data_IF_996760728977
#
_entry.id   IF_996760728977
#
_cell.length_a   1.000
_cell.length_b   1.000
_cell.length_c   1.000
_cell.angle_alpha   90.00
_cell.angle_beta   90.00
_cell.angle_gamma   90.00
#
_symmetry.space_group_name_H-M   'P 1'
#
loop_
_entity.id
_entity.type
_entity.pdbx_description
1 polymer ?
#
# COMPACT_ATOMS: atom_id res chain seq x y z
N UNK A 1 0.63 -6.20 -5.95
CA UNK A 1 -0.92 -5.77 -4.95
C UNK A 1 -1.88 -6.38 -5.89
N UNK A 2 -2.78 -6.86 -5.55
CA UNK A 2 -3.92 -7.37 -6.12
C UNK A 2 -5.82 -7.21 -5.36
N UNK A 3 -6.83 -7.57 -5.86
CA UNK A 3 -7.72 -6.75 -5.14
C UNK A 3 -8.56 -8.70 -4.90
N UNK A 4 -9.00 -8.65 -3.77
CA UNK A 4 -9.77 -9.67 -3.04
C UNK A 4 -11.10 -9.83 -2.12
N UNK A 5 -11.69 -10.70 -2.09
CA UNK A 5 -13.09 -10.68 -1.47
C UNK A 5 -12.91 -11.15 0.13
N UNK A 6 -13.23 -10.90 0.70
CA UNK A 6 -13.38 -11.03 1.93
C UNK A 6 -14.35 -12.56 2.16
N UNK A 7 -13.81 -13.33 3.29
CA UNK A 7 -14.32 -14.76 3.16
C UNK A 7 -15.71 -14.59 3.66
N UNK A 8 -16.89 -14.88 3.27
CA UNK A 8 -18.14 -14.65 4.07
C UNK A 8 -18.40 -16.11 4.94
N UNK A 9 -17.82 -16.74 5.02
CA UNK A 9 -18.01 -17.80 5.91
C UNK A 9 -17.86 -16.81 7.50
N UNK A 10 -16.47 -16.49 7.25
CA UNK A 10 -16.19 -15.27 8.63
C UNK A 10 -16.51 -13.99 8.50
N UNK A 11 -16.57 -13.12 7.34
CA UNK A 11 -17.88 -11.73 6.91
C UNK A 11 -18.31 -11.81 6.62
N UNK A 12 -19.43 -12.64 6.86
CA UNK A 12 -20.85 -12.80 6.34
C UNK A 12 -22.00 -11.42 5.60
N UNK A 13 -21.39 -10.08 6.30
CA UNK A 13 -21.91 -8.95 5.78
C UNK A 13 -21.08 -7.83 5.38
N UNK A 14 -19.21 -8.43 4.73
CA UNK A 14 -18.65 -7.76 4.32
C UNK A 14 -19.17 -7.84 2.74
N UNK A 15 -19.53 -6.50 2.23
CA UNK A 15 -19.97 -6.21 0.86
C UNK A 15 -18.95 -5.44 0.16
N UNK A 16 -17.89 -5.64 0.54
CA UNK A 16 -16.74 -4.39 -0.30
C UNK A 16 -15.63 -5.74 -0.62
N UNK A 17 -14.89 -4.93 -1.53
CA UNK A 17 -13.73 -5.60 -2.54
C UNK A 17 -11.94 -4.93 -1.58
N UNK A 18 -11.20 -5.56 -1.24
CA UNK A 18 -10.74 -5.30 -0.40
C UNK A 18 -9.16 -5.08 -1.51
N UNK A 19 -8.18 -4.51 -1.06
CA UNK A 19 -6.91 -4.25 -1.67
C UNK A 19 -5.88 -5.12 -0.68
N UNK A 20 -5.33 -5.81 -1.42
CA UNK A 20 -3.74 -6.79 -0.99
C UNK A 20 -2.64 -6.74 -1.77
N UNK A 21 -1.40 -7.05 -0.91
CA UNK A 21 -0.09 -7.07 -1.29
C UNK A 21 0.28 -8.89 -0.86
N UNK A 22 1.14 -8.72 -1.53
CA UNK A 22 1.74 -10.34 -1.65
C UNK A 22 3.48 -10.18 -1.98
N UNK A 23 4.50 -10.88 -0.78
CA UNK A 23 5.52 -10.85 -1.25
C UNK A 23 5.98 -11.79 -1.52
N UNK A 24 6.68 -12.37 -2.58
CA UNK A 24 7.08 -13.72 -3.01
C UNK A 24 8.52 -13.07 -3.17
N UNK A 25 9.57 -14.74 -2.88
CA UNK A 25 10.85 -14.93 -3.05
C UNK A 25 11.23 -15.93 -3.92
N UNK A 26 12.25 -16.00 -4.99
CA UNK A 26 12.43 -16.78 -5.77
C UNK A 26 12.69 -16.49 -7.10
N UNK A 27 12.31 -17.52 -8.21
CA UNK A 27 12.41 -17.62 -9.80
C UNK A 27 11.86 -18.75 -10.08
N UNK A 28 11.47 -18.57 -11.35
CA UNK A 28 10.75 -19.72 -12.54
C UNK A 28 11.50 -20.82 -12.39
N UNK A 29 12.56 -20.95 -12.22
CA UNK A 29 13.56 -22.24 -12.13
C UNK A 29 13.39 -23.08 -10.39
N UNK A 30 13.02 -22.10 -9.70
CA UNK A 30 13.00 -22.82 -7.94
C UNK A 30 11.74 -22.80 -7.19
N UNK A 31 10.80 -22.38 -8.24
CA UNK A 31 9.53 -21.49 -7.48
C UNK A 31 9.30 -20.34 -6.89
N UNK A 32 8.12 -19.70 -6.82
CA UNK A 32 8.24 -18.61 -5.62
C UNK A 32 7.50 -19.07 -4.36
N UNK A 33 8.19 -18.26 -3.42
CA UNK A 33 7.92 -19.00 -2.31
C UNK A 33 7.37 -17.23 -1.41
N UNK A 34 6.17 -17.73 -0.90
CA UNK A 34 5.53 -16.52 0.00
C UNK A 34 6.37 -16.09 1.02
N UNK A 35 6.94 -14.57 1.78
CA UNK A 35 7.83 -14.44 2.47
C UNK A 35 7.10 -13.38 3.25
N UNK A 36 5.78 -12.75 3.07
CA UNK A 36 4.71 -11.92 3.82
C UNK A 36 4.15 -12.47 4.62
N UNK A 37 3.92 -11.08 5.17
CA UNK A 37 2.70 -11.60 6.32
C UNK A 37 0.87 -11.35 5.46
N UNK A 38 -0.09 -11.22 6.18
CA UNK A 38 -0.88 -11.40 5.98
C UNK A 38 -1.72 -9.90 6.56
N UNK A 39 -1.33 -8.87 6.43
CA UNK A 39 -2.05 -7.68 7.40
C UNK A 39 -3.50 -7.16 6.63
N UNK A 40 -3.72 -6.80 7.50
CA UNK A 40 -5.40 -5.92 6.66
C UNK A 40 -5.73 -4.54 7.37
N UNK A 41 -4.66 -4.40 8.22
CA UNK A 41 -4.46 -2.77 8.47
C UNK A 41 -4.59 -2.13 8.04
N UNK A 42 -5.66 -0.97 7.94
CA UNK A 42 -5.71 0.28 7.22
C UNK A 42 -5.74 1.72 7.84
N UNK A 43 -6.05 2.73 6.97
CA UNK A 43 -6.53 3.89 7.39
C UNK A 43 -7.36 4.25 6.09
N UNK A 44 -8.51 4.68 6.24
CA UNK A 44 -9.57 5.01 5.29
C UNK A 44 -10.59 6.29 5.56
N UNK A 45 -10.83 6.92 4.72
CA UNK A 45 -11.71 8.12 4.97
C UNK A 45 -12.00 8.73 3.32
N UNK A 46 -13.12 9.50 2.88
CA UNK A 46 -13.94 9.73 1.66
C UNK A 46 -12.65 10.26 0.59
N UNK A 47 -11.64 10.44 0.99
CA UNK A 47 -10.45 10.83 0.07
C UNK A 47 -9.59 9.85 -0.41
N UNK A 48 -8.90 8.82 0.42
CA UNK A 48 -8.04 8.08 0.53
C UNK A 48 -8.16 6.99 0.93
N UNK A 49 -7.81 5.29 0.98
CA UNK A 49 -7.69 4.37 1.23
C UNK A 49 -6.06 4.26 1.52
N UNK A 50 -5.38 4.21 2.86
CA UNK A 50 -4.33 3.95 3.07
C UNK A 50 -3.71 2.16 3.42
N UNK A 51 -3.22 1.12 3.10
CA UNK A 51 -2.43 0.40 3.95
C UNK A 51 -0.97 0.51 3.72
N UNK A 52 0.10 -0.02 4.62
CA UNK A 52 1.18 0.07 4.85
C UNK A 52 1.37 -1.59 5.73
N UNK A 53 2.46 -2.04 4.81
CA UNK A 53 2.86 -3.57 4.75
C UNK A 53 4.21 -3.44 5.64
N UNK A 54 4.49 -3.82 6.32
CA UNK A 54 6.26 -4.01 6.13
C UNK A 54 6.74 -5.34 5.98
N UNK A 55 7.72 -5.62 5.48
CA UNK A 55 7.99 -6.71 5.23
C UNK A 55 9.74 -6.89 5.72
N UNK A 56 9.38 -7.54 7.19
CA UNK A 56 10.98 -7.87 7.96
C UNK A 56 11.03 -9.87 7.28
N UNK A 57 12.89 -9.30 7.05
CA UNK A 57 13.26 -10.92 6.66
C UNK A 57 14.45 -11.11 7.54
N UNK A 58 14.82 -11.89 7.96
CA UNK A 58 15.67 -11.89 8.71
C UNK A 58 16.81 -13.68 7.83
N UNK A 59 17.78 -13.49 8.08
CA UNK A 59 18.42 -14.36 8.17
C UNK A 59 19.23 -15.21 8.83
N UNK A 60 18.93 -16.76 8.84
CA UNK A 60 19.79 -17.67 10.09
C UNK A 60 20.72 -17.07 11.02
N UNK A 61 21.16 -16.30 10.66
CA UNK A 61 22.71 -15.86 11.69
C UNK A 61 22.00 -14.56 12.51
N UNK A 62 20.76 -13.59 12.29
CA UNK A 62 20.24 -12.66 12.53
C UNK A 62 20.47 -11.54 11.79
N UNK A 63 21.25 -11.46 10.52
CA UNK A 63 21.14 -10.15 9.92
C UNK A 63 20.24 -9.53 9.17
N UNK A 64 19.69 -9.01 8.81
CA UNK A 64 18.80 -8.60 7.83
C UNK A 64 18.80 -8.74 6.73
N UNK A 65 18.37 -9.39 6.27
CA UNK A 65 17.91 -9.54 4.37
C UNK A 65 16.95 -8.66 3.74
N UNK A 66 15.68 -8.14 4.33
CA UNK A 66 15.13 -7.64 3.54
C UNK A 66 14.07 -6.66 4.74
N UNK A 67 14.77 -5.04 4.82
CA UNK A 67 14.04 -4.65 5.77
C UNK A 67 12.93 -3.41 4.79
N UNK A 68 11.68 -3.41 4.55
CA UNK A 68 11.09 -2.49 3.87
C UNK A 68 9.77 -2.48 3.96
N UNK A 69 8.98 -1.47 3.32
CA UNK A 69 7.45 -1.36 3.71
C UNK A 69 6.74 -1.22 2.86
N UNK A 70 5.76 -1.46 1.93
CA UNK A 70 4.99 -1.29 0.58
C UNK A 70 3.71 -0.34 1.00
N UNK A 71 3.72 1.07 0.87
CA UNK A 71 2.26 1.74 0.87
C UNK A 71 1.91 1.72 -0.55
N UNK A 72 0.67 1.21 0.04
CA UNK A 72 -0.60 0.86 -1.40
C UNK A 72 -1.66 1.91 -0.55
N UNK A 73 -2.39 2.06 -2.08
CA UNK A 73 -4.11 2.48 -1.37
C UNK A 73 -4.46 2.53 -2.68
N UNK A 74 -6.02 3.23 -1.99
CA UNK A 74 -6.90 4.01 -3.24
C UNK A 74 -7.43 5.12 -2.83
N UNK A 75 -7.59 5.64 -3.91
CA UNK A 75 -7.70 7.21 -4.09
C UNK A 75 -9.58 7.19 -4.44
N UNK A 76 -9.65 7.68 -3.95
CA UNK A 76 -11.48 7.60 -3.67
C UNK A 76 -12.11 9.55 -4.57
N UNK A 77 -11.42 10.47 -3.86
CA UNK A 77 -11.64 11.81 -4.18
C UNK A 77 -11.44 12.35 -5.77
N UNK A 78 -12.20 12.46 -6.57
CA UNK A 78 -11.93 12.76 -7.90
C UNK A 78 -11.08 13.88 -8.16
N UNK A 79 -10.57 14.95 -6.97
CA UNK A 79 -9.72 15.84 -7.30
C UNK A 79 -8.32 15.82 -6.55
N UNK A 80 -8.31 14.64 -5.95
CA UNK A 80 -6.87 14.11 -6.47
C UNK A 80 -6.26 13.80 -7.30
N UNK A 81 -5.22 14.19 -7.94
CA UNK A 81 -4.82 13.53 -8.88
C UNK A 81 -3.06 13.43 -8.83
N UNK A 82 -2.74 13.45 -7.78
CA UNK A 82 -1.37 12.82 -7.48
C UNK A 82 -1.43 12.06 -5.76
N UNK A 83 -0.61 11.09 -5.77
CA UNK A 83 -0.50 10.77 -4.31
C UNK A 83 1.11 10.45 -4.34
N UNK A 84 1.43 11.41 -3.08
CA UNK A 84 3.14 11.22 -2.61
C UNK A 84 2.78 10.90 -1.59
N UNK A 85 4.36 10.52 -1.14
CA UNK A 85 4.55 9.66 -0.07
C UNK A 85 6.21 9.79 0.52
N UNK A 86 6.41 9.64 2.15
CA UNK A 86 7.67 10.26 2.51
C UNK A 86 7.69 9.50 3.70
N UNK A 87 9.04 9.04 4.45
CA UNK A 87 9.01 8.65 5.22
C UNK A 87 9.07 9.87 6.42
N UNK A 88 9.21 9.16 8.09
CA UNK A 88 8.97 10.34 8.80
C UNK A 88 10.35 11.20 8.74
N UNK A 89 11.35 10.54 8.51
CA UNK A 89 13.09 11.19 8.62
C UNK A 89 13.13 11.64 7.20
N UNK A 90 12.50 11.80 6.12
CA UNK A 90 12.39 12.36 4.83
C UNK A 90 11.69 13.59 4.89
N UNK A 91 12.75 14.56 4.58
CA UNK A 91 12.20 16.03 4.07
C UNK A 91 11.14 16.21 2.96
N UNK A 92 11.13 15.38 2.02
CA UNK A 92 10.65 15.58 0.38
C UNK A 92 9.94 14.81 0.10
N UNK A 93 8.76 14.76 -0.13
CA UNK A 93 7.74 13.61 -0.48
C UNK A 93 8.20 13.07 -2.10
N UNK A 94 7.89 11.86 -2.47
CA UNK A 94 8.30 11.16 -4.14
C UNK A 94 6.75 10.98 -3.94
N UNK A 95 6.78 11.21 -5.20
CA UNK A 95 5.46 10.91 -6.32
C UNK A 95 5.09 9.36 -6.38
N UNK A 96 4.10 8.75 -6.27
CA UNK A 96 3.35 7.33 -5.82
C UNK A 96 2.72 7.33 -7.50
N UNK A 97 2.96 6.45 -8.36
CA UNK A 97 2.07 5.84 -9.30
C UNK A 97 1.11 5.48 -9.10
N UNK A 98 0.00 6.39 -9.72
CA UNK A 98 -1.99 5.74 -9.58
C UNK A 98 -1.80 5.16 -10.87
N UNK A 99 -2.06 3.97 -10.36
CA UNK A 99 -2.76 3.13 -11.76
C UNK A 99 -4.26 3.04 -11.86
N UNK A 100 -5.09 3.10 -12.59
CA UNK A 100 -6.05 2.84 -13.09
C UNK A 100 -6.59 1.77 -13.64
N UNK A 101 -7.51 1.20 -13.02
CA UNK A 101 -7.96 -0.43 -13.36
C UNK A 101 -9.53 -0.53 -12.96
N UNK A 102 -10.39 -0.83 -13.86
CA UNK A 102 -11.55 -1.10 -13.79
C UNK A 102 -12.43 0.52 -13.23
N UNK A 103 -12.22 1.50 -13.44
CA UNK A 103 -12.78 2.62 -13.36
C UNK A 103 -12.06 3.11 -11.77
N UNK A 104 -11.61 2.27 -11.16
CA UNK A 104 -11.26 2.39 -9.51
C UNK A 104 -9.75 3.01 -9.85
N UNK A 105 -9.20 4.28 -8.83
CA UNK A 105 -7.45 4.61 -8.74
C UNK A 105 -6.99 3.90 -8.00
N UNK A 106 -6.02 3.54 -7.89
CA UNK A 106 -4.50 2.89 -6.84
C UNK A 106 -3.43 3.57 -6.94
N UNK A 107 -2.82 3.77 -5.85
CA UNK A 107 -1.42 3.74 -5.60
C UNK A 107 -1.05 2.61 -5.25
N UNK A 108 0.79 2.51 -5.49
CA UNK A 108 1.49 1.60 -4.75
C UNK A 108 3.14 2.62 -4.95
N UNK A 109 3.75 2.34 -3.53
CA UNK A 109 5.19 2.61 -3.75
C UNK A 109 6.06 1.89 -2.44
N UNK A 110 7.14 1.47 -3.03
CA UNK A 110 7.78 0.45 -2.18
C UNK A 110 9.19 1.89 -1.57
N UNK A 111 8.94 1.39 -0.09
CA UNK A 111 9.95 2.58 0.72
C UNK A 111 10.15 2.85 2.44
N UNK A 112 10.12 3.37 3.07
CA UNK A 112 10.08 3.29 4.54
C UNK A 112 8.86 3.92 4.86
N UNK A 113 8.01 4.20 4.20
CA UNK A 113 7.16 5.35 4.26
C UNK A 113 6.00 5.35 5.51
N UNK A 114 5.66 6.18 5.92
CA UNK A 114 4.59 6.72 6.97
C UNK A 114 3.79 7.46 7.33
N UNK A 115 4.30 8.40 5.84
CA UNK A 115 2.87 9.35 5.76
C UNK A 115 2.66 9.10 4.00
N UNK A 116 1.56 9.59 4.14
CA UNK A 116 1.15 9.57 2.68
C UNK A 116 0.06 11.02 2.44
N UNK A 117 -0.20 11.45 1.14
CA UNK A 117 -1.22 12.63 0.69
C UNK A 117 -1.00 12.45 -0.73
N UNK A 118 -2.50 13.12 -0.64
CA UNK A 118 -3.05 13.47 -1.52
C UNK A 118 -3.28 15.06 -2.27
N UNK A 119 -2.81 15.46 -3.58
CA UNK A 119 -2.75 16.68 -4.04
C UNK A 119 -3.69 16.93 -5.26
N UNK A 120 -4.36 17.72 -5.51
CA UNK A 120 -5.22 18.65 -6.17
C UNK A 120 -4.08 18.88 -7.58
N UNK A 121 -4.80 19.27 -9.01
CA UNK A 121 -4.20 19.69 -9.87
C UNK A 121 -3.24 20.85 -9.26
N UNK A 122 -3.66 22.07 -8.86
CA UNK A 122 -3.02 22.85 -8.05
C UNK A 122 -1.77 23.03 -7.29
N UNK A 123 -1.66 21.64 -6.77
CA UNK A 123 -0.74 20.92 -6.33
C UNK A 123 -1.06 21.21 -4.01
N UNK A 124 -2.34 21.80 -3.87
CA UNK A 124 -3.01 21.56 -2.78
C UNK A 124 -3.32 20.24 -2.37
N UNK A 125 -2.42 20.51 -0.84
CA UNK A 125 -2.86 19.25 -0.08
C UNK A 125 -4.57 18.89 0.25
N UNK A 126 -5.47 17.71 -0.11
CA UNK A 126 -6.25 17.79 -0.06
C UNK A 126 -6.57 16.47 1.50
N UNK A 127 -5.66 15.50 1.07
CA UNK A 127 -5.59 14.39 2.09
C UNK A 127 -4.01 14.16 2.39
N UNK A 128 -4.41 13.71 3.66
CA UNK A 128 -2.81 13.79 4.43
C UNK A 128 -3.04 12.41 5.51
N UNK A 129 -2.55 11.32 5.44
CA UNK A 129 -2.40 10.14 6.16
C UNK A 129 -1.33 9.85 7.06
N UNK A 130 -1.67 9.44 8.04
CA UNK A 130 -0.18 8.92 8.67
C UNK A 130 0.71 10.05 9.34
N UNK A 131 1.83 9.42 10.10
CA UNK A 131 2.18 10.20 10.61
C UNK A 131 2.11 10.66 12.40
#
# INVERSE_FOLDING_TARGET
MYTTEPDKEDFPYANYEALAVAFFKGNDRKGWENIGHHGWAHYDNENMTVYIEPLHVDKNNGDILHDFSVVFGEVNNAEIVKAETKSSEDKTFEEAEIIIKHGKRYYFQIGRETIVRGLSESGEVIDRQGG
#
